data_IF_824150168798
#
_entry.id   IF_824150168798
#
_cell.length_a   1.000
_cell.length_b   1.000
_cell.length_c   1.000
_cell.angle_alpha   90.00
_cell.angle_beta   90.00
_cell.angle_gamma   90.00
#
_symmetry.space_group_name_H-M   'P 1'
#
loop_
_entity.id
_entity.type
_entity.pdbx_description
1 polymer ?
#
# COMPACT_ATOMS: atom_id res chain seq x y z
N UNK A 1 -26.62 -53.62 -20.75
CA UNK A 1 -27.71 -53.13 -20.46
C UNK A 1 -27.37 -52.74 -19.07
N UNK A 2 -27.51 -51.54 -18.33
CA UNK A 2 -27.30 -50.77 -17.12
C UNK A 2 -25.63 -51.22 -16.35
N UNK A 3 -24.83 -50.48 -16.61
CA UNK A 3 -24.05 -50.20 -15.08
C UNK A 3 -24.26 -49.68 -13.94
N UNK A 4 -24.34 -50.19 -13.05
CA UNK A 4 -24.92 -48.87 -11.76
C UNK A 4 -23.50 -47.89 -11.25
N UNK A 5 -24.49 -46.55 -10.75
CA UNK A 5 -24.11 -45.18 -10.71
C UNK A 5 -23.02 -45.56 -9.18
N UNK A 6 -21.67 -45.66 -9.24
CA UNK A 6 -21.19 -45.90 -8.07
C UNK A 6 -20.68 -44.07 -7.47
N UNK A 7 -21.40 -43.69 -6.36
CA UNK A 7 -21.09 -42.78 -5.67
C UNK A 7 -20.02 -42.71 -4.98
N UNK A 8 -19.15 -41.76 -6.07
CA UNK A 8 -17.76 -41.14 -5.03
C UNK A 8 -17.94 -40.18 -3.81
N UNK A 9 -18.10 -41.05 -2.82
CA UNK A 9 -18.38 -40.41 -1.80
C UNK A 9 -16.79 -40.00 -1.07
N UNK A 10 -16.69 -38.63 -1.32
CA UNK A 10 -15.35 -37.86 -1.23
C UNK A 10 -15.39 -37.34 0.44
N UNK A 11 -15.09 -38.05 1.51
CA UNK A 11 -14.79 -37.82 2.78
C UNK A 11 -13.14 -37.82 3.08
N UNK A 12 -13.33 -35.71 3.23
CA UNK A 12 -11.59 -35.31 3.65
C UNK A 12 -12.14 -33.59 4.01
N UNK A 13 -11.97 -33.73 4.95
CA UNK A 13 -11.21 -32.65 5.78
C UNK A 13 -11.75 -32.04 7.27
N UNK A 14 -11.73 -32.96 8.35
CA UNK A 14 -12.28 -32.89 9.33
C UNK A 14 -11.04 -32.61 10.69
N UNK A 15 -10.11 -31.23 10.42
CA UNK A 15 -8.86 -30.80 10.84
C UNK A 15 -9.13 -29.17 10.94
N UNK A 16 -9.36 -28.34 9.89
CA UNK A 16 -9.91 -27.12 9.51
C UNK A 16 -11.07 -26.93 10.89
N UNK A 17 -12.14 -27.50 11.07
CA UNK A 17 -12.86 -27.16 11.38
C UNK A 17 -12.66 -26.87 13.03
N UNK A 18 -11.70 -27.53 13.66
CA UNK A 18 -11.49 -27.72 15.19
C UNK A 18 -10.79 -26.27 15.50
N UNK A 19 -10.15 -25.69 14.83
CA UNK A 19 -9.26 -24.14 14.71
C UNK A 19 -10.20 -23.23 14.75
N UNK A 20 -10.82 -23.34 13.70
CA UNK A 20 -11.53 -22.25 13.21
C UNK A 20 -12.96 -22.12 14.10
N UNK A 21 -13.30 -23.14 15.11
CA UNK A 21 -13.97 -23.22 15.70
C UNK A 21 -13.54 -22.48 16.90
N UNK A 22 -12.13 -23.21 17.37
CA UNK A 22 -11.74 -22.58 18.65
C UNK A 22 -11.62 -20.86 18.50
N UNK A 23 -11.11 -20.67 17.37
CA UNK A 23 -11.02 -19.24 17.32
C UNK A 23 -12.66 -18.51 17.73
N UNK A 24 -13.41 -19.26 16.67
CA UNK A 24 -15.01 -18.41 16.69
C UNK A 24 -15.58 -18.91 18.98
N UNK A 25 -15.17 -19.25 19.40
CA UNK A 25 -15.35 -19.27 20.59
C UNK A 25 -14.94 -18.47 21.12
N UNK A 26 -13.65 -18.07 20.87
CA UNK A 26 -12.56 -17.13 21.86
C UNK A 26 -13.15 -15.33 21.50
N UNK A 27 -13.39 -15.34 19.71
CA UNK A 27 -14.02 -14.22 19.80
C UNK A 27 -15.40 -13.69 19.77
N UNK A 28 -16.12 -15.10 20.29
CA UNK A 28 -17.92 -14.79 20.61
C UNK A 28 -17.63 -14.80 22.16
N UNK A 29 -16.98 -15.09 23.20
CA UNK A 29 -16.59 -15.09 24.35
C UNK A 29 -16.28 -13.70 24.59
N UNK A 30 -15.21 -12.95 23.75
CA UNK A 30 -15.12 -11.28 23.70
C UNK A 30 -16.01 -10.71 23.63
N UNK A 31 -17.10 -11.02 22.35
CA UNK A 31 -17.64 -10.42 21.87
C UNK A 31 -18.85 -10.04 23.61
N UNK A 32 -19.52 -11.07 23.48
CA UNK A 32 -20.37 -11.67 24.87
C UNK A 32 -19.68 -10.63 26.32
N UNK A 33 -18.63 -10.62 26.46
CA UNK A 33 -18.06 -10.17 27.47
C UNK A 33 -17.77 -8.59 27.09
N UNK A 34 -17.79 -7.74 25.81
CA UNK A 34 -18.03 -6.63 25.78
C UNK A 34 -19.60 -6.07 25.79
N UNK A 35 -20.19 -6.67 25.15
CA UNK A 35 -21.69 -6.72 25.48
C UNK A 35 -22.45 -6.11 26.82
N UNK A 36 -21.59 -7.13 28.04
CA UNK A 36 -21.53 -7.07 29.03
C UNK A 36 -20.95 -6.28 29.81
N UNK A 37 -20.05 -5.61 29.43
CA UNK A 37 -19.53 -4.34 30.02
C UNK A 37 -20.03 -3.06 29.53
N UNK A 38 -21.39 -3.50 28.32
CA UNK A 38 -21.92 -1.64 27.98
C UNK A 38 -20.69 -1.09 27.41
N UNK A 39 -19.79 -1.02 27.47
CA UNK A 39 -18.70 0.25 26.91
C UNK A 39 -18.66 -0.18 24.90
N UNK A 40 -19.35 -0.96 24.53
CA UNK A 40 -19.23 -0.82 22.79
C UNK A 40 -18.77 -0.03 21.45
N UNK A 41 -19.13 1.33 22.18
CA UNK A 41 -18.64 2.63 21.56
C UNK A 41 -17.23 2.81 21.79
N UNK A 42 -17.00 2.43 23.04
CA UNK A 42 -14.92 2.90 23.05
C UNK A 42 -14.49 1.40 22.46
N UNK A 43 -14.62 0.31 22.45
CA UNK A 43 -14.53 -0.71 22.14
C UNK A 43 -14.60 -0.96 20.24
N UNK A 44 -15.61 -0.44 19.97
CA UNK A 44 -15.43 -0.40 18.29
C UNK A 44 -14.39 0.97 17.83
N UNK A 45 -14.73 2.09 18.40
CA UNK A 45 -13.68 3.20 18.18
C UNK A 45 -12.79 2.96 18.33
N UNK A 46 -11.84 2.03 19.22
CA UNK A 46 -10.24 1.18 19.61
C UNK A 46 -10.13 0.50 18.11
N UNK A 47 -11.01 -0.67 17.85
CA UNK A 47 -10.55 -1.73 16.64
C UNK A 47 -10.62 -0.42 15.62
N UNK A 48 -11.68 0.24 15.36
CA UNK A 48 -11.53 1.00 14.10
C UNK A 48 -9.90 2.15 14.05
N UNK A 49 -9.65 2.66 15.30
CA UNK A 49 -8.27 2.79 15.41
C UNK A 49 -7.19 2.23 15.13
N UNK A 50 -7.46 0.79 15.67
CA UNK A 50 -6.41 -0.22 15.26
C UNK A 50 -6.53 -0.79 13.72
N UNK A 51 -7.62 -0.55 13.32
CA UNK A 51 -7.59 -1.06 11.78
C UNK A 51 -7.52 0.21 10.89
N UNK A 52 -7.46 1.20 11.12
CA UNK A 52 -7.00 2.86 10.44
C UNK A 52 -5.60 2.61 10.50
N UNK A 53 -4.87 2.44 11.75
CA UNK A 53 -3.75 2.07 12.08
C UNK A 53 -2.60 1.07 11.39
N UNK A 54 -3.22 0.04 11.70
CA UNK A 54 -2.74 -1.22 10.38
C UNK A 54 -2.27 -0.85 8.84
N UNK A 55 -4.09 -0.02 8.66
CA UNK A 55 -3.84 -0.17 7.19
C UNK A 55 -3.04 0.98 6.35
N UNK A 56 -3.25 1.74 7.66
CA UNK A 56 -1.88 3.16 7.11
C UNK A 56 -0.86 3.39 7.42
N UNK A 57 -0.34 1.87 8.45
CA UNK A 57 0.71 1.76 8.12
C UNK A 57 1.13 0.39 7.26
N UNK A 58 0.84 -0.31 7.25
CA UNK A 58 0.80 -1.03 5.67
C UNK A 58 1.24 -0.42 4.59
N UNK A 59 0.26 0.82 3.73
CA UNK A 59 0.10 1.53 3.24
C UNK A 59 1.46 2.24 2.84
N UNK A 60 1.95 2.79 3.93
CA UNK A 60 3.01 3.86 4.28
C UNK A 60 4.23 3.22 3.96
N UNK A 61 4.26 1.94 4.17
CA UNK A 61 5.44 0.99 4.04
C UNK A 61 5.84 0.48 2.68
N UNK A 62 4.71 0.23 1.78
CA UNK A 62 4.26 0.38 0.39
C UNK A 62 5.03 1.47 -0.30
N UNK A 63 4.35 2.76 0.37
CA UNK A 63 4.94 3.60 -0.51
C UNK A 63 6.32 4.19 -0.18
N UNK A 64 7.01 3.62 1.06
CA UNK A 64 8.52 3.71 1.63
C UNK A 64 9.09 3.01 0.37
N UNK A 65 8.74 2.05 0.24
CA UNK A 65 9.82 0.69 -1.19
C UNK A 65 9.55 1.09 -2.05
N UNK A 66 8.37 1.84 -2.57
CA UNK A 66 8.41 2.38 -4.17
C UNK A 66 9.20 3.77 -3.94
N UNK A 67 9.07 4.41 -3.63
CA UNK A 67 10.36 6.02 -3.43
C UNK A 67 11.37 5.34 -2.88
N UNK A 68 12.10 4.47 -2.16
CA UNK A 68 13.42 4.19 -2.07
C UNK A 68 14.00 3.63 -3.02
N UNK A 69 13.13 3.25 -4.25
CA UNK A 69 13.41 2.43 -5.43
C UNK A 69 13.72 4.03 -6.86
N UNK A 70 12.98 4.90 -6.57
CA UNK A 70 13.37 6.17 -7.17
C UNK A 70 14.96 6.66 -7.01
N UNK A 71 16.08 6.58 -7.95
CA UNK A 71 17.12 6.97 -8.01
C UNK A 71 17.58 7.95 -9.21
N UNK A 72 18.10 9.39 -9.26
CA UNK A 72 18.81 9.80 -10.41
C UNK A 72 19.19 9.06 -11.24
N UNK A 73 18.70 8.89 -12.60
CA UNK A 73 18.95 8.47 -13.57
C UNK A 73 18.27 7.04 -14.47
N UNK A 74 16.84 6.96 -13.97
CA UNK A 74 15.84 6.17 -14.28
C UNK A 74 15.61 7.21 -15.66
N UNK A 75 14.35 6.17 -16.10
CA UNK A 75 13.82 6.32 -17.08
C UNK A 75 11.88 6.60 -17.17
N UNK A 76 11.67 7.23 -17.51
CA UNK A 76 10.11 7.10 -17.24
C UNK A 76 8.64 6.44 -17.35
N UNK A 77 10.16 5.13 -18.19
CA UNK A 77 8.99 3.95 -18.26
C UNK A 77 9.15 3.11 -17.27
N UNK A 78 10.61 2.97 -16.39
CA UNK A 78 10.87 2.27 -15.23
C UNK A 78 10.11 3.28 -13.73
N UNK A 79 9.79 4.33 -14.01
CA UNK A 79 8.86 5.43 -13.20
C UNK A 79 7.28 4.91 -13.29
N UNK A 80 6.93 4.95 -14.46
CA UNK A 80 5.31 4.47 -15.05
C UNK A 80 5.16 2.77 -14.25
N UNK A 81 6.25 2.07 -14.21
CA UNK A 81 5.72 0.66 -13.77
C UNK A 81 5.85 0.56 -12.51
N UNK A 82 6.27 1.34 -11.74
CA UNK A 82 6.14 2.01 -10.09
C UNK A 82 5.07 2.42 -9.84
N UNK A 83 4.63 3.74 -10.34
CA UNK A 83 3.59 4.70 -9.90
C UNK A 83 2.23 5.12 -10.80
N UNK A 84 2.07 4.24 -11.94
CA UNK A 84 1.39 4.48 -12.84
C UNK A 84 2.16 5.61 -13.42
N UNK A 85 0.82 5.99 -14.76
CA UNK A 85 0.63 7.29 -15.36
C UNK A 85 0.88 8.43 -14.45
N UNK A 86 1.77 9.69 -14.91
CA UNK A 86 2.18 10.80 -14.55
C UNK A 86 0.01 11.25 -14.30
N UNK A 87 0.01 12.13 -13.71
CA UNK A 87 -1.28 12.77 -13.81
C UNK A 87 -1.40 13.79 -14.38
N UNK A 88 -0.01 14.80 -14.23
CA UNK A 88 0.34 16.35 -14.96
C UNK A 88 1.58 15.96 -15.51
N UNK A 89 1.55 15.92 -17.20
CA UNK A 89 2.98 16.52 -17.13
C UNK A 89 3.48 17.95 -18.13
N UNK A 90 4.25 18.67 -17.74
CA UNK A 90 4.82 19.99 -17.68
C UNK A 90 6.10 20.05 -18.49
N UNK A 91 5.96 20.41 -19.58
CA UNK A 91 7.34 21.00 -20.34
C UNK A 91 7.90 22.07 -20.21
N UNK A 92 9.17 22.33 -19.75
CA UNK A 92 9.50 23.66 -19.46
C UNK A 92 11.23 24.03 -20.42
N UNK A 93 11.17 24.96 -20.39
CA UNK A 93 12.48 25.40 -21.25
C UNK A 93 13.43 26.01 -20.53
N UNK A 94 14.69 25.94 -19.80
CA UNK A 94 15.79 26.67 -19.08
C UNK A 94 16.82 26.56 -20.03
N UNK A 95 17.69 28.08 -20.01
CA UNK A 95 18.65 28.04 -20.67
C UNK A 95 19.00 27.18 -21.55
N UNK A 96 18.14 26.97 -22.90
CA UNK A 96 18.37 26.51 -23.87
C UNK A 96 18.17 24.81 -24.07
N UNK A 97 17.69 24.49 -22.29
CA UNK A 97 17.86 22.92 -22.07
C UNK A 97 15.74 22.96 -22.32
N UNK A 98 15.35 21.68 -23.05
CA UNK A 98 13.57 21.71 -22.75
C UNK A 98 13.45 20.32 -21.47
N UNK A 99 13.33 20.63 -20.42
CA UNK A 99 13.53 19.85 -18.95
C UNK A 99 10.94 19.24 -19.24
N UNK A 100 11.53 17.70 -18.63
CA UNK A 100 10.08 17.81 -19.00
C UNK A 100 9.73 17.10 -17.66
N UNK A 101 8.75 17.86 -16.99
CA UNK A 101 8.22 17.49 -15.41
C UNK A 101 7.20 16.75 -15.67
N UNK A 102 7.14 15.36 -14.66
CA UNK A 102 5.96 14.81 -14.49
C UNK A 102 5.61 15.11 -13.28
N UNK A 103 4.26 14.86 -12.58
CA UNK A 103 3.89 15.06 -11.83
C UNK A 103 2.93 14.13 -11.04
N UNK A 104 2.93 12.92 -9.99
CA UNK A 104 2.46 11.93 -9.92
C UNK A 104 1.59 12.39 -8.15
N UNK A 105 0.36 12.58 -8.07
CA UNK A 105 -0.46 12.97 -7.58
C UNK A 105 -0.83 11.94 -6.72
N UNK A 106 -0.91 11.58 -5.32
CA UNK A 106 -1.09 10.28 -4.59
C UNK A 106 -2.00 11.13 -3.21
N UNK A 107 -2.63 10.68 -2.04
CA UNK A 107 -3.40 10.83 -1.47
C UNK A 107 -2.35 11.77 -0.60
N UNK A 108 -1.53 10.96 0.04
CA UNK A 108 -0.35 11.30 1.05
C UNK A 108 0.68 12.33 0.73
N UNK A 109 1.18 12.10 -0.98
CA UNK A 109 2.39 12.75 -0.86
C UNK A 109 2.37 13.38 -2.66
N UNK A 110 2.90 13.93 -3.05
CA UNK A 110 3.38 15.06 -3.95
C UNK A 110 4.65 14.41 -4.73
N UNK A 111 4.67 13.41 -6.09
CA UNK A 111 6.50 13.14 -6.46
C UNK A 111 5.79 13.82 -7.61
N UNK A 112 7.12 14.83 -7.77
CA UNK A 112 7.47 15.32 -9.04
C UNK A 112 8.84 15.14 -9.10
N UNK A 113 8.75 15.07 -10.73
CA UNK A 113 10.24 13.75 -11.16
C UNK A 113 10.64 15.15 -12.58
N UNK A 114 11.79 15.57 -12.91
CA UNK A 114 11.85 16.37 -13.63
C UNK A 114 13.53 15.27 -14.47
N UNK A 115 13.05 15.41 -15.79
CA UNK A 115 13.69 14.66 -16.83
C UNK A 115 13.89 15.88 -17.38
N UNK A 116 15.56 15.37 -17.92
CA UNK A 116 16.77 15.99 -19.44
C UNK A 116 16.58 14.77 -20.44
N UNK A 117 15.81 15.00 -20.97
CA UNK A 117 15.77 14.29 -22.64
C UNK A 117 15.19 13.19 -22.18
N UNK A 118 15.73 12.12 -21.69
CA UNK A 118 14.85 10.53 -21.33
C UNK A 118 15.58 10.11 -19.95
N UNK A 119 16.25 10.89 -19.21
CA UNK A 119 16.67 10.76 -17.98
C UNK A 119 16.48 11.47 -16.67
N UNK A 120 15.95 10.54 -15.96
CA UNK A 120 15.61 11.96 -14.92
C UNK A 120 16.81 12.55 -14.12
N UNK A 121 17.00 13.54 -13.89
CA UNK A 121 18.18 14.29 -13.26
C UNK A 121 17.50 14.49 -11.89
N UNK A 122 16.36 14.67 -11.33
CA UNK A 122 16.20 15.40 -10.27
C UNK A 122 14.66 14.97 -9.96
N UNK A 123 14.67 14.69 -8.46
CA UNK A 123 12.98 14.55 -7.76
C UNK A 123 12.78 15.19 -6.69
N UNK A 124 11.43 15.52 -6.01
CA UNK A 124 11.16 15.82 -4.98
C UNK A 124 9.86 15.05 -4.77
N UNK A 125 9.84 15.03 -3.34
CA UNK A 125 8.66 14.37 -2.58
C UNK A 125 8.27 15.56 -1.56
N UNK A 126 7.16 15.99 -1.82
CA UNK A 126 6.13 16.85 -0.61
C UNK A 126 5.18 16.34 -0.16
N UNK A 127 5.22 15.96 1.35
CA UNK A 127 4.30 15.32 2.06
C UNK A 127 3.16 15.64 2.56
N UNK A 128 1.58 15.43 2.25
CA UNK A 128 0.81 16.43 2.64
C UNK A 128 0.15 15.84 4.10
N UNK A 129 0.67 14.83 4.60
CA UNK A 129 0.66 14.26 5.72
C UNK A 129 1.78 14.28 7.02
N UNK A 130 1.41 15.22 8.11
CA UNK A 130 2.65 15.30 9.69
C UNK A 130 3.62 14.05 9.50
N UNK A 131 2.83 13.03 9.10
CA UNK A 131 3.60 11.29 9.99
C UNK A 131 4.25 10.49 8.80
N UNK A 132 4.26 11.40 7.17
CA UNK A 132 4.82 10.61 6.49
C UNK A 132 5.88 11.16 5.94
N UNK A 133 7.50 10.94 6.49
CA UNK A 133 8.65 11.19 6.10
C UNK A 133 9.58 10.20 5.57
N UNK A 134 9.51 9.83 3.90
CA UNK A 134 10.45 9.09 3.54
C UNK A 134 12.05 9.81 3.55
N UNK A 135 12.52 8.04 3.86
CA UNK A 135 14.16 8.57 3.40
C UNK A 135 14.56 8.34 2.13
N UNK A 136 15.04 10.24 1.87
CA UNK A 136 15.37 10.25 0.57
C UNK A 136 16.88 9.86 0.68
N UNK A 137 17.33 8.39 -0.30
CA UNK A 137 18.50 7.98 -0.19
C UNK A 137 19.44 9.64 -0.95
N UNK A 138 19.98 10.40 -0.39
CA UNK A 138 20.67 11.39 -1.22
C UNK A 138 21.90 10.48 -1.33
N UNK A 139 22.06 10.29 -2.94
CA UNK A 139 23.71 9.86 -2.59
C UNK A 139 24.50 11.14 -2.52
N UNK A 140 25.04 10.28 -1.19
CA UNK A 140 26.49 11.35 -0.82
C UNK A 140 27.84 10.98 -1.48
N UNK A 141 28.00 12.28 -2.15
CA UNK A 141 29.17 11.65 -3.41
C UNK A 141 30.10 11.88 -2.05
N UNK A 142 30.92 10.66 -2.40
CA UNK A 142 31.92 10.50 -1.31
C UNK A 142 33.17 10.26 -2.94
#
# INVERSE_FOLDING_TARGET
MIRKLTAKSSKSSGKSKSFLTRLTEVVVSFAAFSIAIGELDATVQSVNNYYERFVSEYTDKYDYEKLSKIHVGNTLFYLETLFDKPVVTKDIEVDGKAYNIYYYYKEKYLLTVFFLKKRMIAYTVINFKDNFFPEVNTIENK
#
